data_IF_758938597310
#
_entry.id   IF_758938597310
#
_cell.length_a   1.000
_cell.length_b   1.000
_cell.length_c   1.000
_cell.angle_alpha   90.00
_cell.angle_beta   90.00
_cell.angle_gamma   90.00
#
_symmetry.space_group_name_H-M   'P 1'
#
loop_
_entity.id
_entity.type
_entity.pdbx_description
1 polymer ?
#
# COMPACT_ATOMS: atom_id res chain seq x y z
N UNK A 1 23.78 16.77 -2.98
CA UNK A 1 22.62 17.15 -3.22
C UNK A 1 21.64 16.04 -3.11
N UNK A 2 20.84 16.33 -2.48
CA UNK A 2 19.61 15.06 -2.15
C UNK A 2 19.04 14.91 -3.53
N UNK A 3 18.92 13.77 -3.92
CA UNK A 3 18.29 13.02 -4.80
C UNK A 3 17.57 11.89 -4.69
N UNK A 4 15.86 12.86 -4.91
CA UNK A 4 14.77 12.21 -4.74
C UNK A 4 14.91 10.93 -5.56
N UNK A 5 13.54 10.08 -5.56
CA UNK A 5 12.89 9.30 -6.67
C UNK A 5 12.36 10.07 -7.43
N UNK A 6 12.22 9.42 -8.54
CA UNK A 6 11.22 10.25 -9.58
C UNK A 6 9.65 10.24 -8.81
N UNK A 7 9.56 9.21 -8.08
CA UNK A 7 8.27 8.49 -7.58
C UNK A 7 7.73 10.03 -6.33
N UNK A 8 8.22 10.73 -5.87
CA UNK A 8 8.32 11.27 -4.72
C UNK A 8 8.32 12.73 -5.07
N UNK A 9 9.26 13.02 -6.24
CA UNK A 9 8.92 14.28 -6.60
C UNK A 9 7.58 14.33 -7.12
N UNK A 10 6.83 13.54 -8.45
CA UNK A 10 5.75 13.45 -8.69
C UNK A 10 4.68 13.67 -7.67
N UNK A 11 5.26 13.53 -6.41
CA UNK A 11 4.01 13.06 -5.34
C UNK A 11 4.16 14.32 -5.11
N UNK A 12 5.39 15.31 -4.57
CA UNK A 12 5.51 16.75 -4.45
C UNK A 12 4.92 17.47 -5.28
N UNK A 13 5.18 17.56 -6.14
CA UNK A 13 4.44 18.53 -7.12
C UNK A 13 3.48 18.41 -7.54
N UNK A 14 2.43 17.40 -6.99
CA UNK A 14 0.83 17.07 -7.26
C UNK A 14 0.61 17.75 -6.06
N UNK A 15 1.21 17.60 -4.73
CA UNK A 15 0.50 18.28 -3.78
C UNK A 15 -0.26 19.46 -3.34
N UNK A 16 0.00 20.33 -4.55
CA UNK A 16 -0.91 21.38 -4.54
C UNK A 16 -2.20 21.47 -5.17
N UNK A 17 -1.80 20.41 -6.07
CA UNK A 17 -3.24 20.49 -6.74
C UNK A 17 -4.24 18.97 -6.62
N UNK A 18 -3.77 18.66 -5.91
CA UNK A 18 -4.92 17.50 -5.00
C UNK A 18 -5.07 17.94 -4.28
N UNK A 19 -6.28 17.48 -3.14
CA UNK A 19 -6.94 17.80 -2.20
C UNK A 19 -5.93 16.74 -0.88
N UNK A 20 -5.78 16.80 0.05
CA UNK A 20 -4.91 16.54 1.12
C UNK A 20 -5.73 15.23 1.70
N UNK A 21 -4.43 14.13 2.53
CA UNK A 21 -5.17 12.80 2.75
C UNK A 21 -5.98 13.26 3.78
N UNK A 22 -6.82 12.52 3.90
CA UNK A 22 -7.92 12.32 4.93
C UNK A 22 -6.99 12.44 6.42
N UNK A 23 -7.39 13.14 8.06
CA UNK A 23 -6.85 12.99 8.71
C UNK A 23 -6.57 11.04 8.98
N UNK A 24 -5.45 10.66 9.76
CA UNK A 24 -5.29 9.38 9.64
C UNK A 24 -4.74 8.38 8.81
N UNK A 25 -4.87 8.97 7.77
CA UNK A 25 -4.48 8.40 6.27
C UNK A 25 -3.09 9.07 5.73
N UNK A 26 -2.17 8.03 5.75
CA UNK A 26 -0.49 8.68 5.16
C UNK A 26 -0.74 8.01 3.69
N UNK A 27 0.86 8.36 2.99
CA UNK A 27 0.80 8.32 1.70
C UNK A 27 1.92 6.74 1.73
N UNK A 28 1.93 5.85 0.72
CA UNK A 28 2.44 4.36 1.25
C UNK A 28 4.19 5.32 0.83
N UNK A 29 4.04 6.24 0.68
CA UNK A 29 5.57 6.45 0.65
C UNK A 29 5.98 6.88 1.96
N UNK A 30 5.64 7.13 2.60
CA UNK A 30 5.68 8.16 3.90
C UNK A 30 5.46 6.93 4.83
N UNK A 31 5.19 5.44 4.74
CA UNK A 31 5.01 4.39 5.74
C UNK A 31 5.91 4.45 6.70
N UNK A 32 7.51 4.47 6.07
CA UNK A 32 8.33 4.36 7.32
C UNK A 32 8.37 5.38 8.41
N UNK A 33 7.67 6.39 8.24
CA UNK A 33 7.39 7.02 9.39
C UNK A 33 6.77 6.57 10.26
N UNK A 34 6.67 5.75 10.32
CA UNK A 34 5.01 5.02 11.17
C UNK A 34 4.95 3.79 11.84
N UNK A 35 6.20 3.50 11.52
CA UNK A 35 6.03 1.94 12.25
C UNK A 35 5.78 2.05 13.31
N UNK A 36 5.22 0.67 14.15
CA UNK A 36 4.56 0.61 15.04
C UNK A 36 3.11 1.61 15.73
N UNK A 37 2.22 1.88 14.51
CA UNK A 37 1.25 2.62 14.31
C UNK A 37 0.24 1.88 13.63
N UNK A 38 -0.85 2.12 14.66
CA UNK A 38 -2.75 1.56 13.38
C UNK A 38 -2.69 2.90 12.85
N UNK A 39 -2.66 2.47 11.73
CA UNK A 39 -2.75 3.82 10.56
C UNK A 39 -3.19 3.33 9.47
N UNK A 40 -3.76 4.37 8.25
CA UNK A 40 -4.53 3.86 7.37
C UNK A 40 -3.89 4.49 5.77
N UNK A 41 -3.24 3.51 5.27
CA UNK A 41 -2.14 3.74 3.75
C UNK A 41 -2.84 4.06 2.70
N UNK A 42 -2.53 5.04 1.61
CA UNK A 42 -2.74 5.17 0.95
C UNK A 42 -2.24 5.13 -0.38
N UNK A 43 -2.76 4.29 -1.82
CA UNK A 43 -1.47 4.31 -3.20
C UNK A 43 -2.12 3.64 -3.90
N UNK A 44 -1.13 3.60 -4.83
CA UNK A 44 -1.57 2.81 -6.21
C UNK A 44 -0.82 1.31 -6.36
N UNK A 45 -1.49 0.51 -6.68
CA UNK A 45 -0.84 -0.92 -6.50
C UNK A 45 -0.43 -0.81 -7.67
N UNK A 46 1.06 -1.00 -8.02
CA UNK A 46 1.41 -1.28 -9.67
C UNK A 46 1.72 -2.00 -9.83
N UNK A 47 2.07 -3.39 -8.69
CA UNK A 47 2.54 -4.68 -9.27
C UNK A 47 2.22 -5.71 -7.98
N UNK A 48 1.60 -7.09 -8.37
CA UNK A 48 1.24 -7.69 -7.42
C UNK A 48 1.94 -9.39 -7.59
N UNK A 49 1.83 -10.36 -6.58
CA UNK A 49 2.81 -11.53 -6.79
C UNK A 49 1.68 -12.26 -5.82
N UNK A 50 1.56 -13.50 -6.15
CA UNK A 50 0.69 -14.72 -5.63
C UNK A 50 1.63 -15.81 -5.37
N UNK A 51 2.33 -15.57 -4.27
CA UNK A 51 3.18 -16.77 -3.81
C UNK A 51 1.93 -18.54 -3.40
N UNK A 52 0.95 -18.40 -3.72
CA UNK A 52 0.00 -19.42 -3.24
C UNK A 52 -0.20 -19.27 -1.71
N UNK A 53 0.64 -18.97 -1.03
CA UNK A 53 0.60 -18.56 0.51
C UNK A 53 -0.20 -17.32 1.27
N UNK A 54 0.39 -16.08 0.38
CA UNK A 54 0.26 -14.91 0.09
C UNK A 54 0.01 -14.17 -1.32
N UNK A 55 -0.59 -12.93 -0.99
CA UNK A 55 -0.04 -12.55 -2.00
C UNK A 55 0.06 -10.65 -1.73
N UNK A 56 1.11 -10.23 -2.27
CA UNK A 56 1.68 -9.11 -1.92
C UNK A 56 1.29 -8.02 -3.28
N UNK A 57 1.22 -6.51 -2.38
CA UNK A 57 0.56 -5.70 -3.41
C UNK A 57 1.77 -4.64 -3.23
N UNK A 58 2.46 -4.52 -4.44
CA UNK A 58 3.74 -3.19 -4.12
C UNK A 58 3.36 -2.02 -4.92
N UNK A 59 4.18 -1.05 -4.14
CA UNK A 59 3.49 0.52 -5.15
C UNK A 59 4.93 0.73 -5.24
N UNK A 60 6.03 0.23 -5.61
CA UNK A 60 7.03 0.43 -6.17
C UNK A 60 7.85 -0.72 -6.96
N UNK A 61 8.66 -0.30 -7.76
CA UNK A 61 8.95 -1.25 -8.22
C UNK A 61 9.95 -2.40 -7.75
N UNK A 62 11.14 -1.23 -7.10
CA UNK A 62 11.64 -1.76 -5.99
C UNK A 62 11.28 -2.41 -4.76
N UNK A 63 10.11 -3.45 -5.11
CA UNK A 63 9.53 -4.15 -3.60
C UNK A 63 10.11 -4.06 -2.72
N UNK A 64 11.15 -4.74 -2.51
CA UNK A 64 12.25 -5.32 -1.57
C UNK A 64 12.24 -4.15 -0.57
N UNK A 65 12.55 -2.60 -0.92
CA UNK A 65 12.67 -1.71 -0.36
C UNK A 65 11.68 -0.61 0.10
N UNK A 66 10.26 -0.75 -0.26
CA UNK A 66 9.20 0.29 -0.29
C UNK A 66 7.86 -0.99 0.47
N UNK A 67 7.39 -0.24 1.00
CA UNK A 67 5.97 -0.70 1.60
C UNK A 67 5.06 -1.76 0.54
N UNK A 68 4.38 -2.83 1.63
CA UNK A 68 3.98 -3.93 0.73
C UNK A 68 3.07 -4.10 2.09
N UNK A 69 1.72 -4.74 1.11
CA UNK A 69 0.39 -5.28 2.03
C UNK A 69 0.65 -6.57 1.83
N UNK A 70 0.37 -7.18 2.79
CA UNK A 70 0.06 -8.85 2.38
C UNK A 70 -1.23 -9.54 2.57
N UNK A 71 -1.48 -10.12 2.19
CA UNK A 71 -2.64 -10.77 2.36
C UNK A 71 -2.73 -12.07 2.30
N UNK A 72 -2.76 -12.45 3.32
CA UNK A 72 -2.92 -14.21 3.35
C UNK A 72 -3.71 -14.90 2.64
N UNK A 73 -3.26 -16.50 2.45
CA UNK A 73 -4.21 -17.13 2.09
C UNK A 73 -5.22 -17.26 2.64
N UNK A 74 -5.71 -17.60 3.57
CA UNK A 74 -6.96 -17.71 4.35
C UNK A 74 -8.28 -16.82 4.54
N UNK A 75 -7.63 -15.38 3.64
CA UNK A 75 -8.58 -14.19 3.58
C UNK A 75 -9.13 -14.23 2.22
N UNK A 76 -8.08 -15.01 1.39
CA UNK A 76 -8.37 -14.37 -0.31
C UNK A 76 -9.68 -14.82 -0.88
N UNK A 77 -10.77 -16.34 0.32
CA UNK A 77 -12.33 -16.48 0.01
C UNK A 77 -13.21 -15.32 0.04
N UNK A 78 -12.54 -14.09 0.98
CA UNK A 78 -13.55 -13.09 1.46
C UNK A 78 -13.31 -11.91 0.18
N UNK A 79 -12.37 -11.86 -0.91
CA UNK A 79 -12.55 -11.12 -1.92
C UNK A 79 -13.60 -11.45 -3.27
N UNK A 80 -14.08 -10.76 -3.81
CA UNK A 80 -14.92 -11.50 -4.91
C UNK A 80 -14.18 -12.29 -6.26
N UNK A 81 -12.68 -12.11 -6.30
CA UNK A 81 -11.89 -12.59 -7.42
C UNK A 81 -10.44 -12.37 -6.65
N UNK A 82 -9.59 -13.14 -7.43
CA UNK A 82 -7.89 -13.28 -6.66
C UNK A 82 -7.72 -11.65 -6.52
N UNK A 83 -6.70 -11.68 -5.37
CA UNK A 83 -6.32 -10.36 -5.19
C UNK A 83 -5.73 -9.69 -5.76
N UNK A 84 -4.62 -10.14 -6.62
CA UNK A 84 -3.42 -10.16 -7.16
C UNK A 84 -4.32 -9.39 -8.54
N UNK A 85 -5.33 -9.58 -9.09
CA UNK A 85 -5.89 -8.86 -10.49
C UNK A 85 -7.00 -8.08 -9.78
N UNK A 86 -7.72 -8.00 -8.48
CA UNK A 86 -8.53 -7.33 -7.90
C UNK A 86 -7.88 -5.77 -7.65
N UNK A 87 -6.59 -5.73 -7.64
CA UNK A 87 -6.10 -4.97 -6.49
C UNK A 87 -5.50 -4.46 -7.78
N UNK A 88 -4.64 -5.17 -8.52
CA UNK A 88 -3.59 -4.40 -9.76
C UNK A 88 -3.90 -3.47 -10.63
N UNK A 89 -3.41 -2.15 -9.93
CA UNK A 89 -3.34 -0.80 -11.33
C UNK A 89 -4.67 -0.33 -10.37
N UNK A 90 -5.04 -0.38 -8.96
CA UNK A 90 -6.13 0.28 -8.23
C UNK A 90 -5.40 1.24 -7.43
N UNK A 91 -6.04 2.45 -7.04
CA UNK A 91 -5.86 3.32 -5.98
C UNK A 91 -6.47 2.54 -4.67
N UNK A 92 -5.96 2.22 -3.31
CA UNK A 92 -6.26 1.68 -2.51
C UNK A 92 -6.25 2.07 -1.33
N UNK A 93 -6.83 1.80 -0.16
CA UNK A 93 -6.55 2.25 1.34
C UNK A 93 -6.55 1.12 2.27
N UNK A 94 -5.49 0.76 3.31
CA UNK A 94 -4.87 -0.65 3.49
C UNK A 94 -5.05 -0.23 5.17
N UNK A 95 -6.16 -0.39 6.02
CA UNK A 95 -5.71 0.16 7.41
C UNK A 95 -4.70 -1.05 8.26
N UNK A 96 -3.92 -0.85 9.37
CA UNK A 96 -3.48 -2.11 9.65
C UNK A 96 -2.39 -1.49 10.53
N UNK A 97 -1.64 -2.57 11.55
CA UNK A 97 0.03 -1.68 12.12
C UNK A 97 0.78 -2.11 11.52
N UNK A 98 1.25 -1.23 10.82
CA UNK A 98 2.77 -1.10 9.91
C UNK A 98 3.69 -1.58 10.67
N UNK A 99 4.66 -2.65 10.11
CA UNK A 99 5.50 -3.46 11.00
C UNK A 99 6.69 -3.32 9.93
N UNK A 100 7.50 -3.44 10.31
CA UNK A 100 8.89 -3.30 10.26
C UNK A 100 9.53 -5.05 9.58
N UNK A 101 9.74 -5.16 8.25
CA UNK A 101 9.76 -6.80 7.43
C UNK A 101 11.11 -6.58 6.76
N UNK A 102 12.16 -7.06 7.45
CA UNK A 102 13.25 -6.80 6.38
C UNK A 102 13.57 -5.72 5.85
N UNK A 103 13.62 -4.51 6.82
CA UNK A 103 13.86 -3.27 7.02
C UNK A 103 12.79 -2.57 5.93
N UNK A 104 11.18 -2.70 5.34
CA UNK A 104 11.00 -2.21 5.10
C UNK A 104 9.55 -2.04 5.73
N UNK A 105 8.56 -1.32 5.51
CA UNK A 105 6.95 -1.46 6.45
C UNK A 105 6.28 -2.09 5.60
N UNK A 106 5.28 -3.24 6.04
CA UNK A 106 4.04 -3.86 5.63
C UNK A 106 3.26 -3.56 6.61
N UNK A 107 2.31 -4.21 6.28
CA UNK A 107 0.44 -3.96 6.72
C UNK A 107 0.01 -5.43 6.38
N UNK A 108 0.14 -6.55 7.26
CA UNK A 108 -0.84 -8.19 7.18
C UNK A 108 -2.10 -7.29 7.13
N UNK A 109 -2.95 -8.13 5.83
CA UNK A 109 -4.74 -8.41 6.14
C UNK A 109 -4.70 -9.62 6.24
N UNK A 110 -5.94 -9.42 7.74
CA UNK A 110 -6.20 -10.69 8.35
C UNK A 110 -7.69 -10.30 7.98
N UNK A 111 -8.41 -9.91 7.41
CA UNK A 111 -9.86 -9.50 6.82
C UNK A 111 -9.82 -8.35 6.08
N UNK A 112 -10.80 -8.98 5.26
CA UNK A 112 -10.86 -8.24 4.14
C UNK A 112 -11.56 -6.39 4.26
N UNK A 113 -12.31 -6.31 5.64
CA UNK A 113 -12.46 -5.62 6.14
C UNK A 113 -11.76 -4.06 6.10
N UNK A 114 -9.90 -4.72 6.20
CA UNK A 114 -9.10 -3.46 6.03
C UNK A 114 -8.54 -2.73 4.95
N UNK A 115 -9.08 -3.49 3.95
CA UNK A 115 -8.76 -3.11 2.69
C UNK A 115 -9.57 -3.04 1.30
N UNK A 116 -9.57 -1.36 1.25
CA UNK A 116 -10.54 -0.92 0.19
C UNK A 116 -10.43 -0.22 -1.12
N UNK A 117 -10.99 -0.28 -2.20
CA UNK A 117 -10.35 0.98 -3.63
C UNK A 117 -11.13 2.39 -3.40
N UNK A 118 -10.36 2.69 -3.78
CA UNK A 118 -10.83 4.12 -3.68
C UNK A 118 -10.54 4.62 -5.02
N UNK A 119 -11.70 5.12 -5.54
CA UNK A 119 -11.56 5.12 -7.00
C UNK A 119 -11.32 6.92 -7.09
N UNK A 120 -10.35 7.19 -7.95
CA UNK A 120 -10.02 8.48 -8.83
C UNK A 120 -10.86 8.70 -9.68
N UNK A 121 -11.38 10.27 -9.71
CA UNK A 121 -12.47 11.18 -10.94
C UNK A 121 -11.66 11.76 -11.76
#
# INVERSE_FOLDING_TARGET
MQKENPQQEEDRAAVGKRPPLPEGVVSWIDATDHYGESITVEGKVIATHNSGKACFLNFHHNWSKYFTVVIFKNVFHEFPKAPEELFLNRKIRVKGLIKRHKDKPEILIESADQIEIVEER
#
